data_IF_571242194571
#
_entry.id   IF_571242194571
#
_cell.length_a   1.000
_cell.length_b   1.000
_cell.length_c   1.000
_cell.angle_alpha   90.00
_cell.angle_beta   90.00
_cell.angle_gamma   90.00
#
_symmetry.space_group_name_H-M   'P 1'
#
loop_
_entity.id
_entity.type
_entity.pdbx_description
1 polymer ?
#
# COMPACT_ATOMS: atom_id res chain seq x y z
N UNK A 1 22.58 -9.05 -13.65
CA UNK A 1 22.37 -9.61 -14.60
C UNK A 1 22.75 -10.83 -14.19
N UNK A 2 22.45 -12.23 -14.37
CA UNK A 2 22.80 -13.28 -14.88
C UNK A 2 22.72 -13.73 -15.78
N UNK A 3 23.26 -14.49 -16.30
CA UNK A 3 23.78 -14.84 -17.79
C UNK A 3 24.59 -15.96 -18.04
N UNK A 4 23.80 -17.23 -18.13
CA UNK A 4 23.80 -18.57 -18.74
C UNK A 4 22.49 -18.46 -19.57
N UNK A 5 22.63 -19.53 -20.80
CA UNK A 5 21.65 -19.43 -21.98
C UNK A 5 22.02 -20.71 -22.80
N UNK A 6 21.04 -20.56 -23.09
CA UNK A 6 20.34 -21.73 -24.38
C UNK A 6 22.05 -21.92 -25.42
N UNK A 7 21.96 -22.95 -26.47
CA UNK A 7 23.74 -23.01 -26.95
C UNK A 7 23.53 -21.83 -27.70
N UNK A 8 25.27 -21.17 -27.26
CA UNK A 8 25.73 -19.98 -28.13
C UNK A 8 25.72 -18.82 -28.99
N UNK A 9 24.80 -19.09 -29.41
CA UNK A 9 23.87 -17.95 -30.57
C UNK A 9 22.88 -16.88 -30.35
N UNK A 10 22.55 -17.06 -29.37
CA UNK A 10 21.04 -16.43 -28.63
C UNK A 10 21.58 -16.10 -27.47
N UNK A 11 21.66 -15.12 -27.01
CA UNK A 11 21.26 -14.58 -25.46
C UNK A 11 19.91 -13.76 -25.19
N UNK A 12 18.72 -14.89 -25.16
CA UNK A 12 17.88 -14.08 -24.42
C UNK A 12 18.18 -13.33 -22.86
N UNK A 13 17.25 -12.59 -22.82
CA UNK A 13 17.01 -11.74 -21.97
C UNK A 13 15.27 -11.72 -21.49
N UNK A 14 14.75 -11.28 -20.20
CA UNK A 14 13.35 -10.75 -20.15
C UNK A 14 13.54 -9.46 -19.35
N UNK A 15 12.68 -8.56 -19.57
CA UNK A 15 11.85 -7.45 -19.32
C UNK A 15 10.53 -6.95 -18.96
N UNK A 16 10.60 -6.86 -17.69
CA UNK A 16 8.61 -6.09 -17.52
C UNK A 16 8.19 -4.58 -18.59
N UNK A 17 7.37 -5.60 -18.66
CA UNK A 17 6.84 -3.55 -18.66
C UNK A 17 4.97 -3.47 -18.13
N UNK A 18 5.56 -2.99 -16.71
CA UNK A 18 4.40 -2.82 -16.12
C UNK A 18 3.13 -2.15 -16.20
N UNK A 19 3.14 -1.16 -17.65
CA UNK A 19 2.30 -0.80 -17.92
C UNK A 19 1.09 -0.92 -18.75
N UNK A 20 2.10 -2.23 -19.96
CA UNK A 20 1.32 -3.23 -20.66
C UNK A 20 1.02 -4.37 -19.76
N UNK A 21 1.19 -4.81 -19.15
CA UNK A 21 0.76 -6.07 -18.18
C UNK A 21 1.74 -7.46 -18.66
N UNK A 22 2.85 -7.04 -19.32
CA UNK A 22 3.73 -8.40 -20.31
C UNK A 22 4.85 -8.25 -19.79
N UNK A 23 5.62 -9.32 -19.61
CA UNK A 23 6.95 -9.96 -19.86
C UNK A 23 7.57 -9.78 -21.58
N UNK A 24 8.52 -8.63 -21.70
CA UNK A 24 9.37 -8.90 -23.45
C UNK A 24 10.28 -9.80 -23.00
N UNK A 25 10.18 -10.49 -23.84
CA UNK A 25 11.36 -11.59 -24.06
C UNK A 25 11.91 -10.90 -24.96
N UNK A 26 12.93 -10.29 -24.82
CA UNK A 26 14.53 -9.52 -25.93
C UNK A 26 15.51 -10.55 -26.09
N UNK A 27 15.59 -10.99 -27.64
CA UNK A 27 16.86 -10.93 -27.85
C UNK A 27 18.19 -10.01 -27.61
N UNK A 28 18.92 -10.85 -27.10
CA UNK A 28 20.17 -9.60 -27.12
C UNK A 28 20.90 -9.97 -28.26
N UNK A 29 22.08 -8.62 -28.92
CA UNK A 29 22.59 -9.23 -30.18
C UNK A 29 23.39 -7.44 -30.39
N UNK A 30 24.08 -7.51 -30.92
CA UNK A 30 24.73 -6.11 -31.63
C UNK A 30 23.70 -4.97 -31.32
N UNK A 31 22.10 -5.63 -32.26
CA UNK A 31 21.34 -4.97 -32.41
C UNK A 31 19.97 -5.71 -31.08
N UNK A 32 19.55 -5.13 -30.17
CA UNK A 32 18.33 -6.50 -29.35
C UNK A 32 17.27 -5.98 -30.32
N UNK A 33 16.43 -7.36 -29.96
CA UNK A 33 15.10 -7.56 -30.99
C UNK A 33 13.92 -7.82 -29.86
N UNK A 34 12.49 -7.59 -30.20
CA UNK A 34 11.87 -8.51 -29.52
C UNK A 34 11.57 -9.81 -30.15
N UNK A 35 11.76 -10.69 -29.67
CA UNK A 35 11.71 -12.24 -29.42
C UNK A 35 10.10 -12.33 -29.27
N UNK A 36 9.28 -11.97 -28.26
CA UNK A 36 8.20 -12.31 -27.93
C UNK A 36 7.31 -11.65 -26.52
N UNK A 37 6.13 -11.88 -26.56
CA UNK A 37 5.66 -10.69 -25.36
C UNK A 37 4.98 -11.84 -24.81
N UNK A 38 4.71 -11.84 -23.29
CA UNK A 38 3.76 -12.73 -22.30
C UNK A 38 2.62 -12.11 -21.13
N UNK A 39 1.39 -11.76 -21.66
CA UNK A 39 0.74 -11.28 -21.40
C UNK A 39 0.59 -11.94 -19.64
N UNK A 40 0.19 -10.93 -18.76
CA UNK A 40 0.20 -11.73 -17.18
C UNK A 40 -0.65 -10.59 -16.46
N UNK A 41 -1.48 -11.47 -15.28
CA UNK A 41 -2.87 -11.10 -14.99
C UNK A 41 -2.82 -9.47 -14.27
N UNK A 42 -1.49 -8.89 -13.81
CA UNK A 42 -1.53 -7.69 -13.60
C UNK A 42 0.08 -7.13 -13.71
N UNK A 43 0.30 -5.77 -13.06
CA UNK A 43 1.55 -5.33 -13.67
C UNK A 43 2.99 -5.71 -13.07
N UNK A 44 3.75 -6.41 -13.94
CA UNK A 44 4.69 -7.28 -13.29
C UNK A 44 5.73 -6.11 -13.01
N UNK A 45 6.42 -6.36 -11.60
CA UNK A 45 7.26 -5.70 -10.96
C UNK A 45 8.75 -6.56 -11.10
N UNK A 46 9.31 -6.59 -9.76
CA UNK A 46 10.35 -7.54 -10.17
C UNK A 46 10.45 -9.17 -10.29
N UNK A 47 11.12 -9.28 -11.59
CA UNK A 47 11.02 -10.77 -11.97
C UNK A 47 12.20 -11.42 -11.37
N UNK A 48 12.23 -12.89 -11.20
CA UNK A 48 13.60 -13.60 -10.37
C UNK A 48 13.63 -14.52 -11.45
N UNK A 49 14.80 -15.16 -11.37
CA UNK A 49 14.62 -16.31 -12.58
C UNK A 49 15.15 -17.40 -11.06
N UNK A 50 14.94 -18.93 -11.32
CA UNK A 50 15.58 -19.70 -9.90
C UNK A 50 16.69 -20.71 -11.04
N UNK A 51 17.57 -21.20 -10.28
CA UNK A 51 18.93 -21.71 -10.33
C UNK A 51 18.69 -22.50 -11.85
N UNK A 52 18.20 -23.44 -11.99
CA UNK A 52 17.53 -23.75 -13.14
C UNK A 52 17.51 -23.22 -14.43
N UNK A 53 17.02 -22.19 -14.35
CA UNK A 53 16.67 -20.78 -14.89
C UNK A 53 15.13 -21.15 -15.95
N UNK A 54 14.57 -22.50 -15.52
CA UNK A 54 13.59 -22.98 -16.06
C UNK A 54 12.13 -22.39 -15.80
N UNK A 55 12.03 -21.53 -14.35
CA UNK A 55 11.16 -21.04 -14.46
C UNK A 55 11.57 -19.15 -14.18
N UNK A 56 10.58 -18.98 -14.29
CA UNK A 56 10.85 -17.16 -13.81
C UNK A 56 9.46 -16.80 -12.73
N UNK A 57 9.45 -16.70 -11.63
CA UNK A 57 8.77 -15.82 -11.08
C UNK A 57 8.80 -14.04 -11.14
N UNK A 58 7.65 -13.60 -11.27
CA UNK A 58 6.88 -12.56 -11.18
C UNK A 58 5.89 -12.20 -10.57
N UNK A 59 6.69 -10.85 -9.75
CA UNK A 59 5.63 -10.03 -8.90
C UNK A 59 4.39 -9.19 -9.65
N UNK A 60 3.70 -9.48 -9.17
CA UNK A 60 2.20 -8.50 -10.01
C UNK A 60 1.53 -7.83 -9.02
N UNK A 61 1.98 -6.20 -8.88
CA UNK A 61 1.21 -5.33 -8.11
C UNK A 61 -0.15 -5.78 -7.93
N UNK A 62 -0.97 -4.70 -8.86
CA UNK A 62 -2.35 -4.91 -9.02
C UNK A 62 -3.05 -6.39 -8.98
N UNK A 63 -2.74 -7.11 -8.74
CA UNK A 63 -3.80 -8.57 -9.02
C UNK A 63 -3.17 -8.70 -7.40
N UNK A 64 -2.15 -8.56 -6.63
CA UNK A 64 -1.68 -8.99 -5.16
C UNK A 64 -1.40 -10.47 -5.26
N UNK A 65 -0.51 -10.64 -6.75
CA UNK A 65 -0.02 -12.42 -6.78
C UNK A 65 1.18 -12.16 -7.34
N UNK A 66 1.69 -13.33 -7.25
CA UNK A 66 3.38 -13.48 -7.95
C UNK A 66 2.59 -14.95 -9.30
N UNK A 67 3.13 -14.96 -10.64
CA UNK A 67 2.92 -15.43 -11.59
C UNK A 67 4.28 -16.09 -11.87
N UNK A 68 4.10 -17.16 -12.26
CA UNK A 68 5.29 -18.30 -12.72
C UNK A 68 5.56 -18.67 -13.90
N UNK A 69 6.52 -18.55 -14.29
CA UNK A 69 6.50 -18.48 -16.31
C UNK A 69 7.44 -19.62 -16.61
N UNK A 70 7.37 -20.92 -17.29
CA UNK A 70 8.08 -21.67 -17.80
C UNK A 70 8.70 -20.94 -19.27
N UNK A 71 10.18 -20.62 -19.09
CA UNK A 71 11.12 -20.30 -20.14
C UNK A 71 11.58 -20.83 -20.77
N UNK A 72 11.00 -22.46 -21.21
CA UNK A 72 11.15 -23.50 -21.86
C UNK A 72 9.91 -22.71 -23.46
N UNK A 73 8.62 -22.61 -22.82
CA UNK A 73 7.51 -22.56 -23.51
C UNK A 73 7.06 -20.61 -23.69
N UNK A 74 7.41 -19.90 -23.11
CA UNK A 74 6.96 -18.69 -22.84
C UNK A 74 5.88 -18.57 -22.12
N UNK A 75 5.26 -19.65 -21.01
CA UNK A 75 4.15 -19.71 -20.80
C UNK A 75 3.59 -19.64 -19.25
N UNK A 76 3.03 -18.36 -18.91
CA UNK A 76 2.22 -18.74 -17.24
C UNK A 76 1.85 -19.99 -17.04
N UNK A 77 2.17 -20.90 -16.17
CA UNK A 77 2.30 -22.23 -16.07
C UNK A 77 1.64 -22.15 -14.53
N UNK A 78 1.87 -20.84 -13.50
CA UNK A 78 1.35 -20.68 -12.10
C UNK A 78 0.91 -19.13 -11.82
N UNK A 79 -0.30 -18.71 -11.08
CA UNK A 79 -0.54 -17.38 -10.60
C UNK A 79 -0.99 -17.67 -9.01
N UNK A 80 -0.65 -17.26 -8.26
CA UNK A 80 -0.62 -17.47 -6.69
C UNK A 80 -0.97 -15.96 -6.14
N UNK A 81 -2.25 -15.79 -5.34
CA UNK A 81 -2.01 -14.76 -4.53
C UNK A 81 -1.25 -14.94 -3.38
N UNK A 82 -0.44 -13.65 -3.04
CA UNK A 82 0.16 -13.29 -2.13
C UNK A 82 -0.06 -12.46 -0.55
N UNK A 83 -0.95 -12.14 -0.55
CA UNK A 83 -1.80 -11.28 0.27
C UNK A 83 -1.65 -11.90 1.90
N UNK A 84 -2.48 -12.65 1.95
CA UNK A 84 -1.69 -13.41 3.64
C UNK A 84 -2.15 -14.84 3.12
N UNK A 85 -2.07 -15.53 4.64
CA UNK A 85 -2.53 -17.28 4.76
C UNK A 85 -3.66 -17.17 4.87
N UNK A 86 -4.49 -18.13 4.23
CA UNK A 86 -5.89 -18.28 4.47
C UNK A 86 -6.39 -18.81 5.50
N UNK A 87 -5.60 -18.73 6.39
CA UNK A 87 -5.83 -18.95 8.32
C UNK A 87 -6.07 -17.78 8.49
N UNK A 88 -5.51 -16.95 8.17
CA UNK A 88 -6.17 -15.09 8.50
C UNK A 88 -7.22 -14.53 7.81
N UNK A 89 -6.88 -14.69 6.02
CA UNK A 89 -8.34 -13.99 5.33
C UNK A 89 -9.49 -15.08 5.50
N UNK A 90 -9.95 -16.14 6.09
CA UNK A 90 -10.87 -16.59 6.25
C UNK A 90 -10.89 -17.32 4.85
N UNK A 91 -12.55 -17.66 4.58
CA UNK A 91 -13.33 -18.08 3.29
C UNK A 91 -13.39 -17.23 2.42
N UNK A 92 -13.50 -15.76 2.85
CA UNK A 92 -14.01 -14.45 1.66
C UNK A 92 -12.45 -14.64 0.80
N UNK A 93 -13.16 -13.82 -0.28
CA UNK A 93 -12.16 -13.20 -1.21
C UNK A 93 -11.09 -12.52 -0.58
N UNK A 94 -9.56 -12.21 -1.00
CA UNK A 94 -8.76 -11.91 -0.63
C UNK A 94 -8.78 -10.32 -1.22
N UNK A 95 -8.72 -9.23 0.55
CA UNK A 95 -8.25 -8.15 -0.04
C UNK A 95 -7.52 -7.90 -1.18
N UNK A 96 -7.74 -6.76 -1.47
CA UNK A 96 -6.95 -5.74 -2.74
C UNK A 96 -5.87 -4.56 -2.23
N UNK A 97 -4.72 -4.53 -2.68
CA UNK A 97 -4.02 -3.63 -2.24
C UNK A 97 -2.66 -3.99 -0.97
N UNK A 98 -2.54 -5.22 -1.67
CA UNK A 98 -0.86 -5.86 -1.08
C UNK A 98 0.04 -5.50 -1.26
N UNK A 99 0.13 -5.00 -3.13
CA UNK A 99 0.79 -4.45 -4.26
C UNK A 99 2.37 -5.00 -3.66
N UNK A 100 2.39 -6.57 -4.05
CA UNK A 100 3.75 -7.15 -4.46
C UNK A 100 4.52 -6.34 -5.55
N UNK A 101 6.03 -6.48 -4.64
CA UNK A 101 7.07 -5.12 -5.62
C UNK A 101 8.19 -5.63 -5.97
N UNK A 102 8.69 -6.63 -4.87
CA UNK A 102 9.49 -7.57 -4.96
C UNK A 102 9.93 -9.12 -4.53
N UNK A 103 10.68 -9.84 -4.99
CA UNK A 103 10.78 -11.23 -4.28
C UNK A 103 12.56 -11.81 -4.36
N UNK A 104 12.14 -12.33 -3.11
CA UNK A 104 13.56 -13.26 -3.64
C UNK A 104 13.54 -14.70 -2.96
N UNK A 105 14.07 -15.69 -3.81
CA UNK A 105 14.29 -17.69 -3.15
C UNK A 105 14.55 -17.64 -2.25
N UNK A 106 14.68 -18.70 -1.15
CA UNK A 106 15.65 -19.14 -0.61
C UNK A 106 16.72 -20.21 -1.32
N UNK A 107 18.18 -20.52 -0.82
CA UNK A 107 18.72 -20.85 -1.28
C UNK A 107 18.50 -22.09 -1.85
N UNK A 108 17.69 -23.26 -1.06
CA UNK A 108 16.87 -24.47 -1.64
C UNK A 108 15.83 -24.22 -2.37
N UNK A 109 15.30 -23.12 -2.70
CA UNK A 109 14.55 -22.38 -3.24
C UNK A 109 12.86 -23.20 -3.45
N UNK A 110 12.67 -23.62 -1.95
CA UNK A 110 11.62 -24.01 -1.00
C UNK A 110 10.63 -22.99 -0.61
N UNK A 111 11.13 -22.19 -0.24
CA UNK A 111 10.66 -20.66 -0.28
C UNK A 111 10.74 -19.34 -1.05
N UNK A 112 9.75 -18.71 -1.31
CA UNK A 112 9.77 -17.22 -1.34
C UNK A 112 9.34 -16.15 -0.82
N UNK A 113 10.45 -15.23 -0.32
CA UNK A 113 10.14 -13.70 0.32
C UNK A 113 9.37 -13.09 -0.60
N UNK A 114 8.11 -12.57 -0.45
CA UNK A 114 7.88 -11.54 -0.87
C UNK A 114 7.60 -9.82 -0.36
N UNK A 115 7.67 -8.96 -0.94
CA UNK A 115 7.45 -7.39 -0.05
C UNK A 115 6.20 -7.12 -1.11
N UNK A 116 4.84 -7.22 -0.01
CA UNK A 116 3.89 -6.49 -0.37
C UNK A 116 3.64 -4.99 0.10
N UNK A 117 3.86 -4.36 -0.71
CA UNK A 117 4.29 -2.83 -0.25
C UNK A 117 3.06 -1.74 0.33
N UNK A 118 1.77 -2.06 -0.08
CA UNK A 118 0.63 -1.75 0.59
C UNK A 118 0.13 -2.34 2.15
N UNK A 119 0.74 -3.59 2.14
CA UNK A 119 0.36 -4.17 3.45
C UNK A 119 1.39 -4.14 4.62
N UNK A 120 2.28 -3.16 4.09
CA UNK A 120 3.97 -3.23 4.93
C UNK A 120 4.26 -4.54 5.80
N UNK A 121 4.27 -5.60 4.59
CA UNK A 121 4.91 -6.69 4.99
C UNK A 121 5.47 -7.49 3.94
N UNK A 122 6.65 -8.53 4.93
CA UNK A 122 6.58 -9.59 3.71
C UNK A 122 5.61 -10.81 3.91
N UNK A 123 5.41 -11.45 2.85
CA UNK A 123 4.60 -12.57 2.53
C UNK A 123 6.05 -14.03 2.16
N UNK A 124 5.69 -14.60 2.99
CA UNK A 124 6.63 -15.92 3.32
C UNK A 124 5.81 -17.16 2.38
N UNK A 125 6.30 -17.54 1.49
CA UNK A 125 5.68 -18.49 0.45
C UNK A 125 6.33 -19.48 0.78
N UNK A 126 5.55 -20.78 0.93
CA UNK A 126 5.97 -22.20 0.80
C UNK A 126 5.47 -22.64 -0.66
N UNK A 127 6.46 -22.67 -1.38
CA UNK A 127 6.95 -23.68 -3.15
C UNK A 127 7.00 -24.69 -3.13
N UNK A 128 6.16 -25.26 -3.99
CA UNK A 128 5.77 -26.77 -4.80
C UNK A 128 6.85 -26.87 -5.73
N UNK A 129 6.79 -27.96 -6.11
CA UNK A 129 7.85 -28.26 -7.20
C UNK A 129 7.51 -27.56 -8.70
N UNK A 130 6.03 -27.78 -8.68
CA UNK A 130 5.61 -27.25 -9.86
C UNK A 130 5.95 -25.49 -9.95
N UNK A 131 6.36 -24.87 -8.69
CA UNK A 131 6.89 -23.43 -8.67
C UNK A 131 5.82 -23.04 -8.06
N UNK A 132 4.54 -23.29 -8.17
CA UNK A 132 3.07 -22.27 -7.47
C UNK A 132 3.38 -22.44 -5.78
N UNK A 133 2.80 -21.34 -5.25
CA UNK A 133 3.02 -21.38 -3.99
C UNK A 133 2.30 -21.06 -3.26
N UNK A 134 2.17 -20.95 -1.74
CA UNK A 134 0.81 -20.69 -0.45
C UNK A 134 1.77 -19.82 -0.03
N UNK A 135 1.30 -19.00 0.77
CA UNK A 135 1.69 -17.91 2.09
C UNK A 135 1.11 -18.83 3.16
N UNK A 136 2.42 -18.93 3.60
CA UNK A 136 2.40 -19.92 4.65
C UNK A 136 2.98 -18.90 6.77
N UNK A 137 3.28 -17.50 6.07
CA UNK A 137 3.43 -16.24 6.94
C UNK A 137 3.45 -15.18 6.32
N UNK A 138 3.31 -14.19 7.09
CA UNK A 138 3.45 -12.69 6.95
C UNK A 138 4.92 -12.41 8.10
N UNK A 139 5.44 -11.23 7.93
CA UNK A 139 6.34 -10.75 8.59
C UNK A 139 5.98 -9.58 8.00
N UNK A 140 6.24 -8.45 9.64
CA UNK A 140 6.18 -6.83 9.41
C UNK A 140 6.64 -6.64 9.11
N UNK A 141 6.78 -5.15 8.39
CA UNK A 141 7.96 -4.00 8.06
C UNK A 141 7.40 -3.21 8.34
N UNK A 142 8.60 -1.81 8.15
CA UNK A 142 8.16 -0.54 8.05
C UNK A 142 7.31 0.02 7.03
N UNK A 143 7.06 0.96 6.56
CA UNK A 143 6.42 1.75 5.43
C UNK A 143 6.60 1.16 4.06
N UNK A 144 6.11 0.79 2.91
CA UNK A 144 6.40 0.15 1.75
C UNK A 144 7.76 -0.61 1.40
N UNK A 145 7.61 -1.75 2.07
CA UNK A 145 8.94 -2.56 1.91
C UNK A 145 8.58 -2.60 0.04
N UNK A 146 10.18 -2.48 -0.24
CA UNK A 146 10.50 -2.14 -1.71
C UNK A 146 10.96 -3.75 -2.81
N UNK A 147 11.98 -3.81 -1.88
CA UNK A 147 13.29 -5.07 -1.79
C UNK A 147 13.55 -5.83 -0.80
N UNK A 148 13.52 -6.92 -1.14
CA UNK A 148 13.93 -8.42 -0.50
C UNK A 148 14.86 -8.83 -0.93
N UNK A 149 15.95 -9.27 -0.27
CA UNK A 149 17.30 -10.92 -0.73
C UNK A 149 17.33 -11.32 0.58
N UNK A 150 17.63 -12.81 0.17
CA UNK A 150 17.96 -13.53 1.12
C UNK A 150 19.70 -13.52 1.41
N UNK A 151 20.25 -14.14 2.29
CA UNK A 151 21.95 -14.45 2.47
C UNK A 151 21.91 -15.53 1.72
N UNK A 152 23.06 -15.75 1.35
CA UNK A 152 23.33 -17.19 0.81
C UNK A 152 23.33 -18.90 1.40
N UNK A 153 23.35 -18.51 2.86
CA UNK A 153 23.31 -18.88 3.84
C UNK A 153 21.50 -19.75 4.21
N UNK A 154 20.72 -18.68 3.55
CA UNK A 154 19.37 -18.98 4.11
C UNK A 154 19.03 -18.50 5.58
N UNK A 155 20.27 -17.73 6.12
CA UNK A 155 19.89 -17.16 7.86
C UNK A 155 19.03 -15.93 8.09
N UNK A 156 19.17 -14.76 6.46
CA UNK A 156 19.22 -13.64 7.06
C UNK A 156 18.31 -13.09 5.59
N UNK A 157 17.97 -12.40 5.79
CA UNK A 157 17.09 -11.25 4.94
C UNK A 157 17.11 -10.06 5.15
N UNK A 158 17.16 -9.11 4.24
CA UNK A 158 18.02 -8.14 4.12
C UNK A 158 16.63 -7.14 3.28
N UNK A 159 16.08 -5.92 4.30
CA UNK A 159 14.86 -5.74 3.24
C UNK A 159 14.74 -3.85 3.42
N UNK A 160 14.72 -3.20 2.33
CA UNK A 160 14.51 -1.77 1.72
C UNK A 160 13.19 -1.45 2.19
N UNK A 161 12.70 -0.66 3.28
CA UNK A 161 11.07 -0.30 2.97
C UNK A 161 11.98 1.14 2.27
N UNK A 162 10.71 2.08 1.28
CA UNK A 162 10.80 2.41 0.70
C UNK A 162 10.38 4.17 1.18
N UNK A 163 9.23 3.94 2.64
CA UNK A 163 8.82 5.18 3.10
C UNK A 163 8.97 5.51 4.56
N UNK A 164 9.03 6.67 4.94
CA UNK A 164 8.76 6.80 6.47
C UNK A 164 8.10 7.74 6.38
N UNK A 165 7.10 7.82 7.50
CA UNK A 165 6.84 9.33 7.87
C UNK A 165 7.27 10.76 7.79
N UNK A 166 7.13 11.06 6.93
CA UNK A 166 7.83 12.39 6.64
C UNK A 166 8.11 14.04 7.59
N UNK A 167 6.99 13.56 8.48
CA UNK A 167 6.97 14.69 9.06
C UNK A 167 6.60 16.00 8.64
N UNK A 168 6.50 17.05 9.42
CA UNK A 168 5.62 18.41 8.84
C UNK A 168 6.87 18.91 7.93
N UNK A 169 5.98 20.01 6.61
CA UNK A 169 6.62 20.73 6.15
C UNK A 169 6.70 22.20 6.71
N UNK A 170 7.84 22.63 7.63
CA UNK A 170 7.76 23.86 8.37
C UNK A 170 8.60 25.13 7.51
N UNK A 171 9.10 25.12 6.57
CA UNK A 171 9.72 26.09 5.69
C UNK A 171 9.24 26.67 4.27
N UNK A 172 8.17 25.60 4.27
CA UNK A 172 6.73 26.00 2.39
C UNK A 172 8.26 25.79 1.57
N UNK A 173 9.42 25.26 1.81
CA UNK A 173 10.33 25.47 0.48
C UNK A 173 10.27 24.92 -1.40
N UNK A 174 9.66 25.15 -1.92
CA UNK A 174 9.77 25.15 -3.60
C UNK A 174 10.74 25.32 -4.46
N UNK A 175 11.76 24.55 -4.84
CA UNK A 175 13.02 25.07 -5.56
C UNK A 175 12.77 25.55 -6.79
N UNK A 176 11.47 26.04 -7.75
CA UNK A 176 11.25 26.11 -8.38
C UNK A 176 9.95 27.77 -9.21
N UNK A 177 9.70 28.17 -7.69
CA UNK A 177 8.42 29.21 -8.04
C UNK A 177 8.98 30.72 -7.80
N UNK A 178 8.88 31.58 -8.39
CA UNK A 178 9.56 33.17 -8.66
C UNK A 178 8.13 33.64 -7.83
N UNK A 179 7.49 33.39 -6.90
CA UNK A 179 6.48 34.06 -6.43
C UNK A 179 6.70 35.18 -5.28
N UNK A 180 6.49 36.35 -5.80
CA UNK A 180 6.65 37.03 -4.83
C UNK A 180 5.89 37.30 -3.18
N UNK A 181 6.93 37.25 -2.52
CA UNK A 181 6.48 37.04 -1.11
C UNK A 181 7.14 35.72 -0.39
N UNK A 182 7.21 34.59 -0.99
CA UNK A 182 7.84 33.72 -0.59
C UNK A 182 9.46 33.90 -0.68
N UNK A 183 10.15 33.08 0.65
CA UNK A 183 11.64 33.39 0.86
C UNK A 183 11.87 32.51 -0.27
N UNK A 184 13.54 33.00 -0.29
CA UNK A 184 14.37 32.73 -1.37
C UNK A 184 15.17 31.11 -0.71
N UNK A 185 14.68 30.01 -1.35
CA UNK A 185 14.44 28.44 -0.76
C UNK A 185 15.32 28.05 -2.00
N UNK A 186 16.59 28.96 -2.40
CA UNK A 186 17.92 28.46 -3.22
C UNK A 186 18.69 27.63 -2.73
N UNK A 187 18.73 28.21 -0.82
CA UNK A 187 19.75 27.32 -0.06
C UNK A 187 19.15 26.66 0.99
N UNK A 188 18.13 25.99 0.87
CA UNK A 188 16.94 25.26 1.76
C UNK A 188 16.81 23.82 1.59
N UNK A 189 16.92 22.60 2.08
CA UNK A 189 16.68 21.64 2.12
C UNK A 189 15.23 21.55 1.48
N UNK A 190 15.15 20.74 -0.20
CA UNK A 190 13.79 20.22 -0.45
C UNK A 190 13.05 20.05 0.11
N UNK A 191 11.62 20.51 0.84
CA UNK A 191 10.86 19.77 1.32
C UNK A 191 9.74 19.21 1.10
N UNK A 192 9.63 19.14 -0.34
CA UNK A 192 8.55 18.37 -1.35
C UNK A 192 8.19 16.44 -0.41
N UNK A 193 7.55 16.12 -0.48
CA UNK A 193 7.14 15.27 -0.22
C UNK A 193 8.25 14.34 0.08
N UNK A 194 8.02 13.25 -1.10
CA UNK A 194 9.86 12.59 -1.51
C UNK A 194 11.13 12.97 -1.09
N UNK A 195 11.16 14.25 -0.91
CA UNK A 195 12.39 14.82 -0.46
C UNK A 195 12.29 14.63 1.25
N UNK A 196 11.10 14.28 2.03
CA UNK A 196 11.12 14.55 3.00
C UNK A 196 11.12 12.88 3.70
N UNK A 197 10.85 12.11 2.84
CA UNK A 197 10.21 10.79 3.22
C UNK A 197 12.38 9.87 3.08
N UNK A 198 12.29 9.16 3.96
CA UNK A 198 13.27 8.31 3.83
C UNK A 198 13.13 6.97 3.90
N UNK A 199 14.16 6.19 2.94
CA UNK A 199 14.58 4.60 3.05
C UNK A 199 14.99 4.59 4.68
N UNK A 200 14.66 2.96 4.66
CA UNK A 200 15.28 2.59 5.79
C UNK A 200 15.82 0.97 5.20
N UNK A 201 16.86 0.36 5.96
CA UNK A 201 17.65 -0.70 5.00
C UNK A 201 17.75 -1.49 6.76
N UNK A 202 17.46 -2.73 7.06
CA UNK A 202 16.91 -3.23 7.86
C UNK A 202 17.59 -5.22 7.17
N UNK A 203 18.47 -5.86 8.44
CA UNK A 203 18.84 -6.78 8.35
C UNK A 203 17.99 -7.83 9.44
N UNK A 204 17.73 -8.77 9.30
CA UNK A 204 16.65 -10.01 9.83
C UNK A 204 17.31 -11.46 10.08
N UNK A 205 17.34 -11.90 11.02
CA UNK A 205 17.21 -13.69 10.79
C UNK A 205 15.89 -13.97 9.83
N UNK A 206 15.95 -14.91 9.48
CA UNK A 206 14.89 -15.73 8.84
C UNK A 206 14.37 -16.20 9.92
N UNK A 207 12.96 -16.17 9.92
CA UNK A 207 11.64 -16.39 11.35
C UNK A 207 11.77 -18.12 11.21
N UNK A 208 11.68 -18.48 12.90
CA UNK A 208 11.74 -20.09 12.95
C UNK A 208 10.14 -19.64 12.07
N UNK A 209 9.39 -21.16 11.92
CA UNK A 209 8.05 -21.57 11.94
C UNK A 209 7.23 -20.89 13.12
N UNK A 210 7.97 -21.32 14.12
CA UNK A 210 7.11 -21.13 15.55
C UNK A 210 6.87 -19.21 15.78
N UNK A 211 8.01 -18.69 15.28
CA UNK A 211 8.21 -16.98 15.21
C UNK A 211 7.21 -16.49 14.24
N UNK A 212 7.38 -16.84 13.31
CA UNK A 212 6.26 -16.35 11.89
C UNK A 212 4.54 -16.68 12.43
N UNK A 213 4.23 -17.53 13.71
CA UNK A 213 3.34 -17.46 13.74
C UNK A 213 2.61 -16.41 14.25
N UNK A 214 3.58 -15.63 15.25
CA UNK A 214 3.03 -14.18 16.27
C UNK A 214 3.76 -12.95 15.15
N UNK A 215 4.65 -13.15 14.16
CA UNK A 215 4.73 -12.17 13.00
C UNK A 215 3.70 -12.32 12.38
N UNK A 216 3.39 -13.15 11.66
CA UNK A 216 2.11 -13.11 10.76
C UNK A 216 0.47 -12.17 11.91
N UNK A 217 0.61 -12.84 13.02
CA UNK A 217 -0.78 -12.15 13.91
C UNK A 217 -0.65 -10.58 14.24
N UNK A 218 0.06 -10.06 14.49
CA UNK A 218 0.36 -8.80 14.08
C UNK A 218 0.62 -7.95 12.73
N UNK A 219 1.27 -8.52 11.73
CA UNK A 219 0.78 -8.49 10.63
C UNK A 219 -0.47 -7.93 10.07
N UNK A 220 -1.52 -9.65 10.80
CA UNK A 220 -2.86 -9.14 10.55
C UNK A 220 -3.35 -8.07 11.11
N UNK A 221 -3.08 -7.89 12.50
CA UNK A 221 -3.69 -6.88 13.89
C UNK A 221 -3.51 -5.49 12.79
N UNK A 222 -2.23 -5.46 11.94
CA UNK A 222 -2.13 -3.76 11.79
C UNK A 222 -2.62 -3.74 10.44
N UNK A 223 -3.22 -5.08 9.70
CA UNK A 223 -3.81 -4.52 8.18
C UNK A 223 -5.34 -5.06 8.71
N UNK A 224 -5.97 -5.43 9.64
CA UNK A 224 -7.12 -5.50 10.39
C UNK A 224 -8.03 -6.23 9.33
N UNK A 225 -7.07 -7.51 8.75
CA UNK A 225 -7.98 -8.41 8.49
C UNK A 225 -8.23 -9.81 9.39
N UNK A 226 -8.80 -9.55 10.66
CA UNK A 226 -9.56 -9.91 11.23
C UNK A 226 -11.03 -9.66 10.88
N UNK A 227 -11.38 -8.38 10.59
CA UNK A 227 -12.27 -7.75 10.42
C UNK A 227 -12.94 -8.40 8.61
N UNK A 228 -12.26 -9.08 7.66
CA UNK A 228 -12.63 -9.77 6.66
C UNK A 228 -13.02 -11.38 7.00
N UNK A 229 -12.53 -11.48 8.23
CA UNK A 229 -12.63 -13.42 8.37
C UNK A 229 -13.99 -13.39 9.32
N UNK A 230 -14.22 -12.10 10.50
CA UNK A 230 -15.62 -12.33 10.92
C UNK A 230 -16.76 -11.75 10.25
N UNK A 231 -16.10 -10.70 9.06
CA UNK A 231 -17.25 -9.73 8.76
C UNK A 231 -17.46 -8.73 10.06
N UNK A 232 -17.41 -7.46 8.61
CA UNK A 232 -17.60 -6.10 10.03
C UNK A 232 -19.37 -6.53 10.95
N UNK A 233 -19.26 -7.22 11.79
CA UNK A 233 -20.65 -6.97 12.60
C UNK A 233 -21.41 -6.22 13.48
N UNK A 234 -20.56 -4.87 12.96
CA UNK A 234 -20.94 -3.60 13.46
C UNK A 234 -22.33 -3.50 12.77
N UNK A 235 -23.67 -3.43 13.74
CA UNK A 235 -25.04 -3.30 13.20
C UNK A 235 -24.86 -1.74 11.92
N UNK A 236 -24.25 -1.06 13.04
CA UNK A 236 -24.17 0.56 11.98
C UNK A 236 -23.63 0.93 10.22
N UNK A 237 -22.87 -0.15 10.95
CA UNK A 237 -21.95 -0.40 9.12
C UNK A 237 -22.56 -1.36 8.25
N UNK A 238 -23.52 -2.52 8.97
CA UNK A 238 -24.24 -3.55 8.38
C UNK A 238 -25.22 -2.55 7.73
N UNK A 239 -25.81 -1.96 8.75
CA UNK A 239 -26.92 -0.82 8.27
C UNK A 239 -26.74 0.08 6.85
N UNK A 240 -25.34 0.81 6.64
CA UNK A 240 -24.43 2.11 5.74
C UNK A 240 -24.51 1.14 4.26
N UNK A 241 -23.81 -0.36 4.46
CA UNK A 241 -23.28 -0.92 3.29
C UNK A 241 -25.06 -1.07 2.90
N UNK A 242 -26.11 -1.44 3.17
CA UNK A 242 -27.62 -1.04 2.73
C UNK A 242 -28.01 0.00 1.82
N UNK A 243 -27.41 1.64 2.49
CA UNK A 243 -27.79 2.54 1.86
C UNK A 243 -26.54 3.55 0.92
N UNK A 244 -25.53 3.10 1.34
CA UNK A 244 -24.70 3.74 0.31
C UNK A 244 -24.13 2.98 -1.40
N UNK A 245 -24.68 3.92 -1.96
CA UNK A 245 -25.39 3.29 -3.30
C UNK A 245 -23.89 3.69 -4.19
N UNK A 246 -22.99 5.08 -3.51
CA UNK A 246 -21.95 5.61 -4.40
C UNK A 246 -20.89 5.71 -3.44
N UNK A 247 -19.89 5.44 -4.20
CA UNK A 247 -18.35 6.02 -3.16
C UNK A 247 -17.49 6.91 -4.11
N UNK A 248 -17.81 8.39 -3.35
CA UNK A 248 -17.00 9.23 -4.27
C UNK A 248 -15.89 9.39 -3.68
N UNK A 249 -14.23 8.88 -4.89
CA UNK A 249 -13.50 8.73 -4.16
C UNK A 249 -11.76 9.76 -4.70
N UNK A 250 -11.87 10.80 -3.74
CA UNK A 250 -10.83 12.09 -3.86
C UNK A 250 -9.02 11.90 -4.07
N UNK A 251 -8.56 11.81 -4.93
CA UNK A 251 -7.15 11.61 -4.54
C UNK A 251 -6.50 12.70 -4.55
N UNK A 252 -5.48 13.46 -3.92
CA UNK A 252 -4.65 14.73 -3.45
C UNK A 252 -3.53 13.71 -3.41
N UNK A 253 -2.00 14.23 -4.23
CA UNK A 253 -1.13 13.53 -3.62
C UNK A 253 -0.26 14.94 -3.63
N UNK A 254 1.31 14.61 -3.17
CA UNK A 254 2.78 15.99 -2.96
C UNK A 254 2.09 17.06 -2.58
N UNK A 255 1.36 16.75 -1.81
CA UNK A 255 1.54 18.25 -0.37
C UNK A 255 0.95 17.81 0.38
N UNK A 256 1.55 18.15 1.73
CA UNK A 256 1.48 17.64 3.65
C UNK A 256 0.20 18.18 3.45
N UNK A 257 -0.67 17.35 5.09
CA UNK A 257 -1.98 17.89 5.60
C UNK A 257 -2.19 19.17 5.39
N UNK A 258 -0.94 19.75 6.89
CA UNK A 258 -0.63 21.21 7.16
C UNK A 258 -0.53 22.71 5.76
N UNK A 259 0.45 21.69 5.14
CA UNK A 259 0.47 22.73 3.66
C UNK A 259 -0.99 23.26 2.84
N UNK A 260 -2.30 22.86 3.14
CA UNK A 260 -3.01 22.92 2.70
C UNK A 260 -4.57 22.75 3.48
N UNK A 261 -4.53 22.47 4.65
CA UNK A 261 -5.47 22.10 5.84
C UNK A 261 -5.07 22.56 6.97
N UNK A 262 -3.88 23.05 7.25
CA UNK A 262 -3.26 23.67 8.89
C UNK A 262 -3.97 24.80 9.07
N UNK A 263 -5.13 25.64 8.78
CA UNK A 263 -5.42 26.33 9.20
C UNK A 263 -7.11 26.52 9.29
N UNK A 264 -7.47 24.81 9.10
CA UNK A 264 -8.47 24.15 8.82
C UNK A 264 -8.28 24.51 10.55
N UNK A 265 -9.86 24.71 11.20
CA UNK A 265 -10.60 24.86 12.69
C UNK A 265 -10.53 23.60 13.14
N UNK A 266 -10.44 22.44 12.56
CA UNK A 266 -11.02 21.45 12.86
C UNK A 266 -9.89 19.82 12.23
N UNK A 267 -9.15 20.09 13.20
CA UNK A 267 -8.33 18.57 13.17
C UNK A 267 -6.96 18.58 14.18
N UNK A 268 -5.59 18.41 14.01
CA UNK A 268 -4.39 18.45 14.88
C UNK A 268 -3.43 19.29 12.91
N UNK A 269 -3.92 20.31 13.02
CA UNK A 269 -3.09 21.43 11.77
C UNK A 269 -2.34 22.43 12.38
N UNK A 270 -1.59 22.87 12.08
CA UNK A 270 -0.47 23.83 12.44
C UNK A 270 -0.73 24.97 11.05
N UNK A 271 -1.55 25.77 11.29
CA UNK A 271 -1.57 27.32 10.59
C UNK A 271 -0.32 27.59 10.48
N UNK A 272 0.55 27.59 11.09
CA UNK A 272 1.75 28.66 10.99
C UNK A 272 2.42 28.02 9.93
N UNK A 273 2.06 26.78 9.50
CA UNK A 273 3.29 25.99 8.20
C UNK A 273 1.76 26.07 7.20
N UNK A 274 0.76 26.58 7.01
CA UNK A 274 0.52 26.49 5.98
C UNK A 274 0.82 27.15 4.52
N UNK A 275 0.62 27.17 3.66
CA UNK A 275 1.52 27.54 2.08
C UNK A 275 -0.02 27.49 1.33
N UNK A 276 -1.20 27.05 1.43
CA UNK A 276 -2.37 26.79 0.77
C UNK A 276 -3.41 27.25 1.43
N UNK A 277 -4.16 28.51 1.96
CA UNK A 277 -4.71 28.74 3.31
C UNK A 277 -6.18 28.68 2.46
N UNK A 278 -7.18 28.67 3.32
CA UNK A 278 -8.67 28.64 2.65
C UNK A 278 -9.12 29.70 1.74
N UNK A 279 -8.33 30.99 1.86
CA UNK A 279 -9.02 31.91 0.51
C UNK A 279 -7.91 30.92 -0.59
N UNK A 280 -7.23 30.49 -0.68
CA UNK A 280 -6.52 30.07 -2.15
C UNK A 280 -6.93 28.72 -2.20
N UNK A 281 -7.69 27.83 -1.37
CA UNK A 281 -8.28 26.29 -1.35
C UNK A 281 -9.16 25.87 -1.10
N UNK A 282 -10.45 26.69 -1.30
CA UNK A 282 -11.86 27.06 -0.46
C UNK A 282 -12.59 25.82 -0.69
N UNK A 283 -12.46 25.32 -1.89
CA UNK A 283 -12.87 23.83 -1.83
C UNK A 283 -12.70 22.42 -1.34
N UNK A 284 -11.32 22.83 -0.93
CA UNK A 284 -10.89 21.53 -0.05
C UNK A 284 -10.97 21.62 1.52
N UNK A 285 -11.01 22.50 1.82
CA UNK A 285 -11.27 23.49 3.41
C UNK A 285 -12.93 22.98 3.32
N UNK A 286 -14.09 23.11 2.22
CA UNK A 286 -15.16 22.93 2.39
C UNK A 286 -15.19 21.71 2.21
N UNK A 287 -14.87 20.72 2.04
CA UNK A 287 -14.80 19.07 1.89
C UNK A 287 -14.24 18.84 3.09
N UNK A 288 -13.31 19.52 3.44
CA UNK A 288 -12.59 18.60 4.96
C UNK A 288 -13.85 19.13 6.47
N UNK A 289 -14.48 20.31 5.78
CA UNK A 289 -15.62 20.68 7.55
C UNK A 289 -16.56 19.42 6.78
N UNK A 290 -16.82 19.31 5.14
CA UNK A 290 -18.67 18.77 5.63
C UNK A 290 -18.65 17.37 5.26
N UNK A 291 -17.06 16.76 5.73
CA UNK A 291 -17.34 15.44 5.54
C UNK A 291 -15.98 14.72 6.03
N UNK A 292 -14.68 14.88 6.42
CA UNK A 292 -13.76 14.71 7.04
C UNK A 292 -12.53 15.11 6.95
N UNK A 293 -11.65 15.43 7.88
CA UNK A 293 -10.39 15.75 7.10
C UNK A 293 -9.32 14.95 6.04
N UNK A 294 -9.56 15.84 4.95
CA UNK A 294 -8.35 15.43 3.74
C UNK A 294 -7.28 15.27 3.74
N UNK A 295 -6.63 14.32 5.02
CA UNK A 295 -4.87 14.51 4.95
C UNK A 295 -4.34 13.66 3.11
N UNK A 296 -3.45 13.75 3.22
CA UNK A 296 -2.48 13.31 1.96
C UNK A 296 -3.41 11.32 2.54
N UNK A 297 -3.10 11.05 1.02
CA UNK A 297 -3.15 9.39 0.77
C UNK A 297 -1.90 9.03 0.49
N UNK A 298 -1.27 8.82 1.93
CA UNK A 298 -0.17 7.87 2.15
C UNK A 298 -1.23 6.72 2.42
N UNK A 299 -2.44 6.67 2.03
CA UNK A 299 -4.21 5.76 2.29
C UNK A 299 -3.90 4.58 1.14
N UNK A 300 -2.60 4.54 1.06
CA UNK A 300 -2.77 2.74 0.48
C UNK A 300 -2.09 2.15 2.06
N UNK A 301 -1.12 3.20 2.66
CA UNK A 301 -0.53 3.04 4.27
C UNK A 301 -1.30 2.92 5.34
N UNK A 302 -2.05 3.37 5.81
CA UNK A 302 -2.94 4.00 7.14
C UNK A 302 -3.72 2.95 7.02
N UNK A 303 -3.58 1.72 7.25
CA UNK A 303 -4.14 0.87 8.56
C UNK A 303 -3.03 0.59 9.78
N UNK A 304 -3.09 0.86 11.17
CA UNK A 304 -1.90 0.91 11.84
C UNK A 304 -1.25 1.72 11.68
N UNK A 305 -1.58 2.92 12.20
CA UNK A 305 -1.04 3.73 13.54
C UNK A 305 -1.90 4.00 14.79
N UNK A 306 -1.91 3.69 15.60
CA UNK A 306 -2.60 4.17 16.92
C UNK A 306 -1.76 5.33 17.13
N UNK A 307 -2.81 6.26 16.76
CA UNK A 307 -2.35 7.92 17.29
C UNK A 307 -2.74 7.88 19.06
N UNK A 308 -1.78 8.59 19.20
CA UNK A 308 -2.33 8.46 21.32
C UNK A 308 -3.31 9.09 21.32
N UNK A 309 -4.06 8.22 22.35
CA UNK A 309 -5.34 9.12 22.72
C UNK A 309 -5.08 10.44 23.56
N UNK A 310 -4.77 11.15 22.88
CA UNK A 310 -5.33 12.93 23.08
C UNK A 310 -6.54 12.89 23.53
N UNK A 311 -6.93 13.65 24.65
CA UNK A 311 -8.35 13.75 24.87
C UNK A 311 -9.22 14.55 24.10
N UNK A 312 -9.95 14.52 23.23
CA UNK A 312 -10.90 15.23 22.69
C UNK A 312 -12.66 15.30 23.27
N UNK A 313 -13.18 16.32 23.37
CA UNK A 313 -14.41 16.13 24.44
C UNK A 313 -15.20 15.73 23.68
N UNK A 314 -16.43 14.53 24.25
CA UNK A 314 -17.68 14.81 23.07
C UNK A 314 -18.49 15.63 23.16
N UNK A 315 -19.32 16.11 22.14
CA UNK A 315 -20.35 17.01 21.92
C UNK A 315 -21.71 16.40 22.57
N UNK A 316 -22.76 17.22 22.86
CA UNK A 316 -23.93 16.92 22.98
C UNK A 316 -25.25 16.59 22.13
N UNK A 317 -26.14 15.87 21.89
CA UNK A 317 -27.04 15.19 20.74
C UNK A 317 -27.91 16.65 21.00
N UNK A 318 -28.70 16.94 19.66
CA UNK A 318 -29.60 17.57 19.70
C UNK A 318 -30.58 16.06 18.76
N UNK A 319 -32.19 16.69 18.96
CA UNK A 319 -32.83 15.70 18.55
C UNK A 319 -33.78 17.16 17.42
N UNK A 320 -33.99 16.22 15.96
CA UNK A 320 -34.82 16.98 15.11
C UNK A 320 -36.35 15.84 15.07
N UNK A 321 -37.43 17.08 14.70
CA UNK A 321 -39.03 16.86 14.49
C UNK A 321 -39.10 16.51 13.11
N UNK A 322 -39.95 15.86 12.64
CA UNK A 322 -40.60 15.70 11.34
C UNK A 322 -40.11 14.96 9.77
N UNK A 323 -40.61 14.38 8.53
CA UNK A 323 -39.42 14.06 7.98
C UNK A 323 -39.64 14.41 6.55
N UNK A 324 -38.42 14.86 6.07
CA UNK A 324 -38.12 14.81 4.54
C UNK A 324 -36.58 15.00 4.64
N UNK A 325 -35.67 13.82 3.43
CA UNK A 325 -34.79 14.10 3.26
C UNK A 325 -33.73 13.73 4.55
N UNK A 326 -32.53 13.32 5.24
CA UNK A 326 -32.41 12.51 6.07
C UNK A 326 -30.45 12.60 5.54
N UNK A 327 -30.19 14.16 5.95
CA UNK A 327 -28.59 14.44 5.22
C UNK A 327 -28.10 13.91 7.00
N UNK A 328 -27.33 12.93 7.83
CA UNK A 328 -26.68 12.78 8.77
C UNK A 328 -25.18 13.61 8.03
N UNK A 329 -24.29 13.73 9.31
CA UNK A 329 -23.35 14.64 9.53
C UNK A 329 -22.39 13.66 8.70
N UNK A 330 -22.61 13.64 6.85
CA UNK A 330 -22.10 12.64 6.27
C UNK A 330 -22.59 13.12 5.08
N UNK A 331 -22.27 13.51 4.20
CA UNK A 331 -22.57 14.05 2.86
C UNK A 331 -22.22 14.46 1.66
N UNK A 332 -21.78 13.83 0.39
CA UNK A 332 -21.70 14.25 -0.49
C UNK A 332 -23.24 14.62 -1.63
N UNK A 333 -23.69 15.38 -2.45
CA UNK A 333 -23.75 15.21 -3.59
C UNK A 333 -24.05 16.22 -4.37
N UNK A 334 -23.19 15.89 -5.60
CA UNK A 334 -23.47 16.38 -6.82
C UNK A 334 -22.60 15.41 -7.96
N UNK A 335 -23.87 15.51 -9.03
CA UNK A 335 -23.71 15.38 -10.07
C UNK A 335 -22.62 15.98 -11.48
N UNK A 336 -22.67 15.58 -12.23
CA UNK A 336 -22.31 14.81 -13.61
C UNK A 336 -20.64 14.11 -14.66
N UNK A 337 -20.86 13.13 -14.83
CA UNK A 337 -19.95 13.01 -15.83
C UNK A 337 -19.18 11.98 -16.35
N UNK A 338 -18.74 11.40 -17.67
CA UNK A 338 -18.40 10.14 -17.97
C UNK A 338 -16.69 9.89 -17.82
N UNK A 339 -16.41 8.17 -17.50
CA UNK A 339 -14.54 8.19 -17.52
C UNK A 339 -14.91 7.20 -15.86
N UNK A 340 -14.37 5.88 -16.05
CA UNK A 340 -13.63 4.71 -15.62
C UNK A 340 -12.23 5.47 -14.59
N UNK A 341 -12.17 5.05 -13.59
CA UNK A 341 -12.25 3.20 -12.75
C UNK A 341 -11.86 3.68 -11.33
N UNK A 342 -12.41 2.52 -10.54
CA UNK A 342 -12.22 2.21 -9.46
C UNK A 342 -10.82 2.53 -8.61
N UNK A 343 -10.50 2.65 -7.29
CA UNK A 343 -10.92 2.80 -5.65
C UNK A 343 -10.16 3.42 -5.03
N UNK A 344 -10.48 3.49 -3.42
CA UNK A 344 -11.86 2.79 -2.49
C UNK A 344 -11.81 3.41 -0.93
N UNK A 345 -11.50 3.40 0.05
CA UNK A 345 -12.93 3.25 0.79
C UNK A 345 -12.50 3.88 2.64
N UNK A 346 -12.73 4.38 3.35
CA UNK A 346 -12.50 4.55 4.68
C UNK A 346 -13.81 4.46 5.97
N UNK A 347 -13.32 4.17 7.33
CA UNK A 347 -14.17 3.12 8.36
C UNK A 347 -14.07 4.02 9.64
N UNK A 348 -14.80 4.14 10.37
CA UNK A 348 -15.27 4.69 11.87
C UNK A 348 -15.25 3.51 13.04
N UNK A 349 -15.01 4.18 14.22
CA UNK A 349 -15.19 3.26 15.64
C UNK A 349 -15.95 4.19 16.34
N UNK A 350 -16.89 3.32 16.99
CA UNK A 350 -17.60 4.16 18.11
C UNK A 350 -16.84 4.06 19.70
N UNK A 351 -16.78 4.53 20.12
CA UNK A 351 -16.19 4.76 22.16
C UNK A 351 -17.63 4.55 22.73
N UNK A 352 -17.30 3.32 23.69
CA UNK A 352 -18.09 3.02 24.74
C UNK A 352 -18.18 3.92 25.79
N UNK A 353 -18.77 4.34 26.47
CA UNK A 353 -18.70 5.58 27.36
C UNK A 353 -18.17 4.04 29.10
N UNK A 354 -17.48 4.23 29.67
CA UNK A 354 -16.85 3.59 30.58
C UNK A 354 -17.18 4.76 31.88
N UNK A 355 -17.93 4.34 33.38
CA UNK A 355 -18.01 5.31 34.17
C UNK A 355 -17.18 5.58 35.05
N UNK A 356 -16.22 6.44 35.41
CA UNK A 356 -15.04 6.61 36.57
C UNK A 356 -15.63 5.87 37.89
N UNK A 357 -14.97 5.39 38.29
CA UNK A 357 -15.06 5.33 39.93
C UNK A 357 -14.63 6.70 40.66
N UNK A 358 -15.55 7.01 41.81
CA UNK A 358 -15.05 7.89 42.80
C UNK A 358 -14.07 7.87 43.60
N UNK A 359 -12.69 8.76 43.24
CA UNK A 359 -11.48 9.27 44.31
C UNK A 359 -12.04 9.45 45.50
N UNK A 360 -11.87 8.94 46.65
CA UNK A 360 -11.66 9.42 48.00
C UNK A 360 -9.93 9.75 48.02
#
# INVERSE_FOLDING_TARGET
MDSRLRPETSRASVVSSPRDREIVVVQLGPAPSIAGRIAVGGQPNRILLNRAQDRLFVALDNADAVAVIATESDRVIATFNVTAPPAVLGSGSSPKGANPNSLALSPDERALSVTNGGTNAIAVVALQPSGSGQVVGLIPTAWYPNSVSVSSDGKTLYVVNGKSVPGPNTGNCRGDVRAQGIADCSKTPNQYVYSLEKASLVSLPVPPAAELEGLTRRAAENNRFDLLRTGNTDPLISELRKKIQHIIYIIKENRTYDQVLGDLEVGDGDPAITEFPEPITPNHHLLARKFVTLTISSILERSAASAGIGRLPCARPITPKSPSLWIMRTGALLTTGKGGTAMSTSVLVPCRSVSRPSRS
#
